data_IF_379696865960
#
_entry.id   IF_379696865960
#
_cell.length_a   1.000
_cell.length_b   1.000
_cell.length_c   1.000
_cell.angle_alpha   90.00
_cell.angle_beta   90.00
_cell.angle_gamma   90.00
#
_symmetry.space_group_name_H-M   'P 1'
#
loop_
_entity.id
_entity.type
_entity.pdbx_description
1 polymer ?
#
# COMPACT_ATOMS: atom_id res chain seq x y z
N UNK A 1 26.33 -21.10 -19.88
CA UNK A 1 27.48 -20.48 -18.53
C UNK A 1 27.60 -21.85 -18.21
N UNK A 2 29.05 -22.44 -18.87
CA UNK A 2 29.39 -24.08 -17.79
C UNK A 2 29.44 -24.04 -15.89
N UNK A 3 28.40 -24.78 -15.65
CA UNK A 3 28.82 -24.56 -14.38
C UNK A 3 30.10 -25.32 -13.76
N UNK A 4 31.23 -24.42 -13.48
CA UNK A 4 32.28 -24.73 -12.98
C UNK A 4 31.97 -25.30 -11.38
N UNK A 5 32.36 -26.75 -11.46
CA UNK A 5 31.77 -27.37 -10.31
C UNK A 5 33.25 -27.47 -9.40
N UNK A 6 33.35 -27.17 -8.42
CA UNK A 6 34.77 -26.98 -7.48
C UNK A 6 35.06 -28.42 -7.42
N UNK A 7 36.45 -28.59 -7.12
CA UNK A 7 37.23 -30.03 -7.30
C UNK A 7 36.98 -30.23 -5.60
N UNK A 8 37.41 -31.63 -5.31
CA UNK A 8 37.42 -31.77 -3.65
C UNK A 8 38.29 -31.06 -2.96
N UNK A 9 39.97 -30.59 -3.93
CA UNK A 9 40.45 -30.07 -3.67
C UNK A 9 40.03 -28.89 -3.07
N UNK A 10 39.32 -28.04 -3.95
CA UNK A 10 38.72 -26.60 -3.43
C UNK A 10 37.52 -26.40 -2.54
N UNK A 11 37.11 -27.74 -2.77
CA UNK A 11 36.26 -27.74 -1.44
C UNK A 11 36.93 -27.81 0.02
N UNK A 12 38.27 -28.53 0.13
CA UNK A 12 38.02 -28.53 1.64
C UNK A 12 39.44 -27.14 1.57
N UNK A 13 40.05 -26.07 0.73
CA UNK A 13 40.41 -25.12 0.96
C UNK A 13 39.16 -24.35 1.31
N UNK A 14 37.95 -23.98 0.51
CA UNK A 14 36.41 -23.61 0.97
C UNK A 14 36.33 -23.68 2.43
N UNK A 15 36.24 -24.83 3.06
CA UNK A 15 36.14 -25.91 4.39
C UNK A 15 36.89 -24.58 5.02
N UNK A 16 38.22 -25.25 5.09
CA UNK A 16 39.83 -24.69 5.34
C UNK A 16 39.46 -22.97 6.05
N UNK A 17 39.50 -21.94 4.96
CA UNK A 17 38.78 -20.69 4.84
C UNK A 17 37.60 -20.23 5.76
N UNK A 18 36.99 -21.12 5.43
CA UNK A 18 35.40 -20.95 6.61
C UNK A 18 35.93 -21.34 8.12
N UNK A 19 36.45 -22.07 8.72
CA UNK A 19 36.93 -22.39 9.79
C UNK A 19 38.23 -21.85 10.42
N UNK A 20 39.36 -21.51 9.69
CA UNK A 20 40.30 -21.03 10.33
C UNK A 20 40.69 -19.57 10.16
N UNK A 21 40.05 -19.06 8.83
CA UNK A 21 39.97 -17.51 8.55
C UNK A 21 38.88 -17.01 8.94
N UNK A 22 37.99 -17.78 9.58
CA UNK A 22 36.61 -17.26 9.70
C UNK A 22 36.10 -16.41 8.55
N UNK A 23 36.21 -15.93 7.48
CA UNK A 23 35.79 -15.47 6.12
C UNK A 23 34.38 -15.75 5.99
N UNK A 24 34.08 -15.12 5.19
CA UNK A 24 32.67 -14.47 5.04
C UNK A 24 32.21 -15.44 4.05
N UNK A 25 31.37 -16.14 3.68
CA UNK A 25 31.03 -16.95 2.03
C UNK A 25 31.10 -16.38 1.35
N UNK A 26 30.94 -14.99 1.02
CA UNK A 26 30.72 -14.28 0.52
C UNK A 26 32.27 -14.19 -0.08
N UNK A 27 33.29 -13.45 0.50
CA UNK A 27 34.60 -13.22 0.09
C UNK A 27 35.08 -14.66 -0.44
N UNK A 28 35.04 -16.00 0.36
CA UNK A 28 35.42 -17.15 -0.45
C UNK A 28 34.59 -17.29 -1.54
N UNK A 29 33.29 -17.05 -1.71
CA UNK A 29 32.62 -17.09 -3.36
C UNK A 29 33.28 -16.50 -4.39
N UNK A 30 33.82 -15.10 -3.95
CA UNK A 30 34.25 -14.35 -4.82
C UNK A 30 35.69 -15.47 -5.09
N UNK A 31 36.43 -15.79 -4.40
CA UNK A 31 37.84 -15.91 -4.35
C UNK A 31 37.93 -16.92 -5.23
N UNK A 32 36.81 -18.03 -4.99
CA UNK A 32 36.64 -19.28 -6.32
C UNK A 32 35.92 -19.39 -7.29
N UNK A 33 35.67 -18.28 -7.31
CA UNK A 33 34.81 -17.91 -8.70
C UNK A 33 33.37 -18.46 -8.78
N UNK A 34 32.11 -18.64 -7.45
CA UNK A 34 31.72 -19.42 -7.52
C UNK A 34 30.28 -18.48 -6.76
N UNK A 35 29.63 -18.74 -6.66
CA UNK A 35 27.66 -18.00 -6.11
C UNK A 35 27.91 -18.43 -5.18
N UNK A 36 28.09 -17.68 -4.01
CA UNK A 36 27.99 -17.84 -2.24
C UNK A 36 26.45 -18.90 -2.25
N UNK A 37 25.68 -19.13 -3.10
CA UNK A 37 24.52 -20.10 -2.39
C UNK A 37 24.91 -21.18 -2.77
N UNK A 38 26.50 -21.42 -3.62
CA UNK A 38 27.04 -22.89 -3.48
C UNK A 38 27.36 -23.54 -2.61
N UNK A 39 27.81 -22.44 -2.09
CA UNK A 39 28.45 -23.18 -0.95
C UNK A 39 27.90 -23.27 0.19
N UNK A 40 27.05 -22.22 0.42
CA UNK A 40 26.10 -22.52 1.75
C UNK A 40 24.96 -23.82 1.64
N UNK A 41 25.08 -24.45 -0.12
CA UNK A 41 24.06 -25.67 0.24
C UNK A 41 24.94 -26.88 0.48
N UNK A 42 26.21 -26.68 0.36
CA UNK A 42 27.40 -27.48 0.58
C UNK A 42 27.19 -27.88 1.76
N UNK A 43 27.76 -26.46 2.43
CA UNK A 43 27.83 -26.17 3.95
C UNK A 43 26.64 -27.17 4.79
N UNK A 44 25.52 -27.07 4.21
CA UNK A 44 24.23 -27.79 4.90
C UNK A 44 24.06 -28.69 4.41
N UNK A 45 24.57 -29.39 3.31
CA UNK A 45 24.84 -30.77 3.29
C UNK A 45 25.70 -31.28 4.21
N UNK A 46 26.42 -31.24 4.49
CA UNK A 46 27.88 -31.24 4.88
C UNK A 46 27.94 -31.15 6.46
N UNK A 47 26.71 -30.47 7.04
CA UNK A 47 26.49 -30.27 8.23
C UNK A 47 27.79 -29.08 9.04
N UNK A 48 27.87 -28.47 7.97
CA UNK A 48 29.69 -27.66 8.75
C UNK A 48 28.07 -26.87 9.34
N UNK A 49 29.14 -26.06 10.41
CA UNK A 49 29.17 -25.15 11.33
C UNK A 49 27.89 -24.02 10.77
N UNK A 50 26.56 -23.45 10.78
CA UNK A 50 26.03 -22.25 10.54
C UNK A 50 26.64 -21.25 11.72
N UNK A 51 27.85 -20.59 10.99
CA UNK A 51 28.15 -19.17 11.49
C UNK A 51 27.19 -18.56 12.27
N UNK A 52 27.12 -17.63 13.66
CA UNK A 52 26.15 -17.46 14.00
C UNK A 52 25.88 -16.30 13.20
N UNK A 53 24.10 -15.72 13.24
CA UNK A 53 23.67 -14.53 12.23
C UNK A 53 24.73 -13.05 12.10
N UNK A 54 26.00 -12.72 11.36
CA UNK A 54 26.33 -11.91 11.40
C UNK A 54 25.27 -10.62 11.57
N UNK A 55 25.41 -9.88 11.90
CA UNK A 55 25.28 -8.19 11.98
C UNK A 55 24.10 -7.80 10.57
N UNK A 56 23.28 -8.08 10.89
CA UNK A 56 22.24 -7.97 10.06
C UNK A 56 22.28 -6.04 9.69
N UNK A 57 22.35 -5.87 8.00
CA UNK A 57 22.68 -4.78 7.88
C UNK A 57 21.57 -3.91 8.61
N UNK A 58 21.68 -3.20 8.85
CA UNK A 58 20.43 -1.69 9.22
C UNK A 58 19.15 -1.87 8.05
N UNK A 59 18.57 -2.00 8.55
CA UNK A 59 17.05 -1.76 7.78
C UNK A 59 17.06 -0.36 7.45
N UNK A 60 17.30 0.13 6.35
CA UNK A 60 17.16 1.42 5.74
C UNK A 60 16.10 1.84 6.12
N UNK A 61 16.00 3.07 7.30
CA UNK A 61 15.16 3.96 7.69
C UNK A 61 14.01 4.45 6.82
N UNK A 62 14.33 4.90 5.68
CA UNK A 62 13.89 5.78 4.32
C UNK A 62 13.18 4.31 3.34
N UNK A 63 13.91 3.08 3.78
CA UNK A 63 12.42 1.91 3.20
C UNK A 63 11.94 1.88 3.44
N UNK A 64 11.61 2.00 4.92
CA UNK A 64 10.25 1.85 5.79
C UNK A 64 9.38 2.68 5.93
N UNK A 65 9.60 4.01 5.67
CA UNK A 65 9.03 5.03 5.25
C UNK A 65 8.40 5.18 4.04
N UNK A 66 9.22 5.04 3.02
CA UNK A 66 8.17 4.97 1.93
C UNK A 66 7.34 4.02 1.50
N UNK A 67 7.42 2.67 1.82
CA UNK A 67 6.69 1.37 2.53
C UNK A 67 5.54 2.30 2.96
N UNK A 68 5.82 2.55 4.35
CA UNK A 68 4.17 3.14 5.13
C UNK A 68 3.73 4.72 4.40
N UNK A 69 4.27 5.29 3.84
CA UNK A 69 3.41 6.12 2.81
C UNK A 69 2.88 5.17 1.57
N UNK A 70 3.40 4.59 0.83
CA UNK A 70 2.78 3.83 -0.34
C UNK A 70 1.63 3.11 0.13
N UNK A 71 1.43 2.76 1.59
CA UNK A 71 0.85 1.77 2.28
C UNK A 71 -0.77 3.14 2.88
N UNK A 72 -0.76 3.97 3.24
CA UNK A 72 -1.25 4.71 3.41
C UNK A 72 -1.77 5.60 2.42
N UNK A 73 -1.29 5.66 1.33
CA UNK A 73 -1.99 6.29 -0.19
C UNK A 73 -3.08 5.08 -0.30
N UNK A 74 -2.61 3.81 -0.53
CA UNK A 74 -3.68 2.56 -0.92
C UNK A 74 -4.89 2.97 -0.13
N UNK A 75 -4.73 3.16 1.04
CA UNK A 75 -5.69 2.85 2.66
C UNK A 75 -6.53 4.32 1.76
N UNK A 76 -6.19 5.33 1.55
CA UNK A 76 -6.75 6.46 1.41
C UNK A 76 -7.53 6.48 -0.08
N UNK A 77 -7.05 5.37 -1.13
CA UNK A 77 -8.20 5.69 -2.64
C UNK A 77 -9.30 4.01 -2.61
N UNK A 78 -8.64 3.20 -1.06
CA UNK A 78 -9.95 2.53 -0.75
C UNK A 78 -11.04 3.36 -0.46
N UNK A 79 -10.60 3.99 0.95
CA UNK A 79 -11.77 4.57 1.28
C UNK A 79 -12.64 5.36 -0.17
N UNK A 80 -12.07 6.21 -0.39
CA UNK A 80 -12.80 6.91 -1.75
C UNK A 80 -13.63 6.07 -2.21
N UNK A 81 -13.06 4.85 -2.84
CA UNK A 81 -13.80 4.29 -3.75
C UNK A 81 -15.09 3.11 -2.82
N UNK A 82 -14.66 3.46 -1.12
CA UNK A 82 -16.20 2.98 -0.88
C UNK A 82 -17.05 3.66 -0.47
N UNK A 83 -16.72 5.06 -0.09
CA UNK A 83 -17.31 6.31 -0.15
C UNK A 83 -18.41 6.25 -1.64
N UNK A 84 -18.02 6.30 -3.37
CA UNK A 84 -18.56 6.41 -4.20
C UNK A 84 -19.22 5.21 -3.92
N UNK A 85 -18.96 4.13 -3.74
CA UNK A 85 -19.58 2.91 -3.94
C UNK A 85 -20.81 3.26 -3.13
N UNK A 86 -21.43 4.00 -1.59
CA UNK A 86 -21.74 4.31 -0.78
C UNK A 86 -23.04 5.51 -1.15
N UNK A 87 -22.54 6.19 -2.05
CA UNK A 87 -23.23 7.12 -3.03
C UNK A 87 -23.88 6.63 -4.14
N UNK A 88 -23.21 5.74 -4.62
CA UNK A 88 -23.98 5.29 -6.10
C UNK A 88 -24.97 4.34 -5.28
N UNK A 89 -25.21 3.43 -4.43
CA UNK A 89 -26.18 2.85 -3.48
C UNK A 89 -27.60 3.41 -3.19
N UNK A 90 -27.24 4.70 -2.43
CA UNK A 90 -28.07 6.03 -2.09
C UNK A 90 -28.89 6.61 -3.44
N UNK A 91 -27.91 6.68 -4.65
CA UNK A 91 -28.74 8.03 -5.59
C UNK A 91 -29.50 7.00 -5.88
N UNK A 92 -29.20 5.30 -6.42
CA UNK A 92 -30.35 4.02 -6.55
C UNK A 92 -31.18 4.03 -5.93
N UNK A 93 -31.16 3.96 -4.48
CA UNK A 93 -32.16 3.88 -3.71
C UNK A 93 -33.37 4.93 -3.68
N UNK A 94 -32.82 6.31 -3.51
CA UNK A 94 -33.40 7.76 -4.06
C UNK A 94 -34.00 7.95 -5.73
N UNK A 95 -33.28 7.21 -6.58
CA UNK A 95 -33.97 7.35 -7.98
C UNK A 95 -35.58 6.34 -7.63
N UNK A 96 -35.36 5.43 -7.19
CA UNK A 96 -36.28 4.04 -7.11
C UNK A 96 -37.21 4.64 -6.43
N UNK A 97 -36.99 5.57 -5.09
CA UNK A 97 -38.10 6.21 -4.10
C UNK A 97 -38.61 6.95 -4.81
N UNK A 98 -38.05 7.35 -5.74
CA UNK A 98 -38.61 8.97 -6.67
C UNK A 98 -39.68 8.64 -7.78
N UNK A 99 -39.47 7.11 -8.36
CA UNK A 99 -40.01 6.76 -9.33
C UNK A 99 -41.52 5.94 -8.64
N UNK A 100 -41.07 5.64 -7.26
CA UNK A 100 -42.70 5.05 -6.76
C UNK A 100 -43.33 5.99 -6.28
N UNK A 101 -42.78 6.99 -5.89
CA UNK A 101 -43.61 8.53 -5.61
C UNK A 101 -44.12 8.97 -6.73
N UNK A 102 -43.98 8.64 -8.30
CA UNK A 102 -44.45 9.20 -8.97
C UNK A 102 -45.48 8.54 -9.67
N UNK A 103 -45.59 7.12 -9.40
CA UNK A 103 -46.63 6.14 -9.54
C UNK A 103 -47.70 6.21 -8.54
N UNK A 104 -47.06 6.57 -7.17
CA UNK A 104 -48.24 6.38 -5.97
C UNK A 104 -48.68 7.40 -5.44
N UNK A 105 -48.16 8.23 -6.02
CA UNK A 105 -49.11 9.70 -5.59
C UNK A 105 -49.04 9.88 -3.90
N UNK A 106 -48.49 9.41 -3.24
CA UNK A 106 -47.79 9.29 -1.51
C UNK A 106 -46.38 10.02 -1.42
N UNK A 107 -46.83 11.03 -0.83
CA UNK A 107 -45.16 11.25 0.00
C UNK A 107 -43.88 10.46 0.37
N UNK A 108 -42.97 11.12 0.12
CA UNK A 108 -41.65 10.24 0.98
C UNK A 108 -41.93 10.05 2.35
N UNK A 109 -41.95 9.29 2.88
CA UNK A 109 -41.76 9.08 4.39
C UNK A 109 -40.56 10.30 4.91
N UNK A 110 -40.90 11.18 5.91
CA UNK A 110 -40.44 12.14 6.66
C UNK A 110 -38.66 11.24 7.07
N UNK A 111 -38.97 10.05 7.73
CA UNK A 111 -38.13 9.31 8.40
C UNK A 111 -36.58 8.98 7.52
N UNK A 112 -37.44 8.73 5.82
CA UNK A 112 -36.27 8.45 5.25
C UNK A 112 -35.50 9.36 4.78
N UNK A 113 -36.03 10.81 4.83
CA UNK A 113 -35.39 11.48 4.38
C UNK A 113 -34.42 11.86 5.31
N UNK A 114 -34.65 11.68 6.74
CA UNK A 114 -33.60 12.57 7.63
C UNK A 114 -32.62 11.52 8.07
N UNK A 115 -32.76 10.28 7.51
CA UNK A 115 -32.06 9.11 7.69
C UNK A 115 -30.89 9.55 7.03
N UNK A 116 -31.25 9.57 5.32
CA UNK A 116 -30.63 9.70 4.05
C UNK A 116 -29.67 11.31 4.87
N UNK A 117 -30.11 11.98 4.83
CA UNK A 117 -29.23 13.04 5.63
C UNK A 117 -28.35 13.16 6.38
N UNK A 118 -28.84 12.50 7.89
CA UNK A 118 -27.82 12.03 8.23
C UNK A 118 -26.52 10.95 7.72
N UNK A 119 -26.82 10.46 6.87
CA UNK A 119 -25.76 9.24 6.63
C UNK A 119 -24.86 10.15 5.12
N UNK A 120 -25.68 11.57 4.78
CA UNK A 120 -24.92 12.43 3.85
C UNK A 120 -23.77 13.28 4.65
N UNK A 121 -24.21 13.55 5.90
CA UNK A 121 -23.51 14.30 6.63
C UNK A 121 -22.20 13.74 7.22
N UNK A 122 -22.66 12.41 7.91
CA UNK A 122 -21.60 11.15 7.84
C UNK A 122 -20.17 11.19 6.87
N UNK A 123 -20.58 11.15 5.60
CA UNK A 123 -20.00 11.05 4.37
C UNK A 123 -19.02 12.15 4.31
N UNK A 124 -19.75 13.10 4.49
CA UNK A 124 -18.89 14.88 4.43
C UNK A 124 -17.50 14.91 5.30
N UNK A 125 -18.06 14.20 6.22
CA UNK A 125 -17.69 14.50 7.38
C UNK A 125 -16.14 13.19 7.28
N UNK A 126 -16.76 11.99 6.73
CA UNK A 126 -15.63 11.14 6.68
C UNK A 126 -14.16 11.57 5.34
N UNK A 127 -15.08 12.48 4.01
CA UNK A 127 -14.14 12.86 3.09
C UNK A 127 -13.08 13.74 3.43
N UNK A 128 -14.05 14.56 4.81
CA UNK A 128 -13.01 15.70 5.11
C UNK A 128 -11.94 15.09 6.44
N UNK A 129 -12.50 14.05 6.71
CA UNK A 129 -10.78 12.92 7.23
C UNK A 129 -10.13 12.62 6.48
N UNK A 130 -10.54 12.36 5.62
CA UNK A 130 -9.16 11.64 4.37
C UNK A 130 -8.78 12.42 3.62
N UNK A 131 -9.33 13.74 3.51
CA UNK A 131 -8.56 14.75 2.89
C UNK A 131 -7.49 15.79 4.05
N UNK A 132 -7.64 15.69 5.30
CA UNK A 132 -6.61 16.02 6.50
C UNK A 132 -5.69 14.58 6.12
N UNK A 133 -6.12 13.57 6.43
CA UNK A 133 -5.10 12.22 6.32
C UNK A 133 -4.12 12.24 5.19
N UNK A 134 -4.63 12.79 3.70
CA UNK A 134 -3.49 13.36 2.96
C UNK A 134 -2.96 14.27 3.09
N UNK A 135 -3.38 15.30 3.31
CA UNK A 135 -2.32 16.74 3.65
C UNK A 135 -1.37 16.43 4.48
N UNK A 136 -1.91 15.25 5.92
CA UNK A 136 -0.77 14.98 6.78
C UNK A 136 0.68 14.31 6.06
N UNK A 137 -0.26 13.12 5.06
CA UNK A 137 0.51 12.29 4.55
C UNK A 137 2.22 13.05 3.34
N UNK A 138 1.18 14.12 2.62
CA UNK A 138 1.87 14.77 1.90
C UNK A 138 3.12 15.90 2.97
N UNK A 139 2.52 15.92 3.78
CA UNK A 139 3.37 16.74 4.70
C UNK A 139 4.89 16.28 5.30
N UNK A 140 4.59 14.73 5.58
CA UNK A 140 5.65 13.88 5.90
C UNK A 140 6.28 13.37 4.27
N UNK A 141 5.79 13.21 3.12
CA UNK A 141 6.15 12.91 2.52
C UNK A 141 7.32 13.98 1.70
N UNK A 142 7.04 15.28 1.64
CA UNK A 142 8.34 16.46 1.66
C UNK A 142 7.57 17.42 0.41
N UNK A 143 6.06 17.24 0.62
CA UNK A 143 5.12 17.55 -0.44
C UNK A 143 4.99 16.96 -2.09
N UNK A 144 6.42 16.44 -2.58
CA UNK A 144 6.59 15.66 -3.49
C UNK A 144 6.07 14.25 -3.53
N UNK A 145 5.16 13.85 -5.08
CA UNK A 145 4.82 12.69 -5.23
C UNK A 145 6.36 11.86 -5.66
N UNK A 146 6.76 10.71 -4.49
CA UNK A 146 7.46 9.92 -4.81
C UNK A 146 8.05 9.23 -6.38
N UNK A 147 7.05 9.32 -6.96
CA UNK A 147 7.14 8.46 -8.30
C UNK A 147 5.77 9.18 -9.16
N UNK A 148 6.09 8.73 -10.10
CA UNK A 148 4.66 9.62 -11.33
C UNK A 148 3.71 8.55 -10.74
N UNK A 149 3.53 7.64 -10.60
CA UNK A 149 1.95 6.58 -10.36
C UNK A 149 1.28 7.47 -9.17
N UNK A 150 2.24 8.39 -8.14
CA UNK A 150 1.78 8.73 -6.86
C UNK A 150 1.27 9.99 -7.34
N UNK A 151 1.87 10.33 -7.95
CA UNK A 151 1.30 12.03 -8.48
C UNK A 151 -0.25 12.18 -9.35
N UNK A 152 -0.62 10.55 -10.13
CA UNK A 152 -1.69 10.30 -10.50
C UNK A 152 -2.90 10.32 -9.58
N UNK A 153 -2.29 9.39 -8.53
CA UNK A 153 -2.85 9.29 -7.44
C UNK A 153 -3.98 10.17 -6.85
N UNK A 154 -2.63 11.86 -6.30
CA UNK A 154 -2.96 12.49 -6.16
C UNK A 154 -4.06 13.26 -6.85
N UNK A 155 -3.82 13.22 -8.23
CA UNK A 155 -4.85 13.73 -8.97
C UNK A 155 -5.80 13.63 -9.48
N UNK A 156 -6.10 11.46 -9.22
CA UNK A 156 -7.51 11.14 -9.37
C UNK A 156 -7.92 11.02 -8.18
N UNK A 157 -7.56 11.61 -6.54
CA UNK A 157 -8.06 11.56 -5.26
C UNK A 157 -8.61 12.92 -5.66
N UNK A 158 -8.55 14.33 -5.77
CA UNK A 158 -8.71 15.32 -6.02
C UNK A 158 -9.72 15.54 -7.21
N UNK A 159 -9.87 14.98 -7.93
CA UNK A 159 -10.90 14.61 -8.96
C UNK A 159 -11.74 14.35 -8.61
N UNK A 160 -12.10 12.75 -7.80
CA UNK A 160 -12.69 12.20 -6.84
C UNK A 160 -13.47 13.36 -6.04
N UNK A 161 -12.55 13.84 -4.99
CA UNK A 161 -13.61 14.68 -4.74
C UNK A 161 -14.31 16.00 -4.68
N UNK A 162 -14.10 16.44 -5.98
CA UNK A 162 -14.45 17.91 -6.77
C UNK A 162 -15.68 17.02 -7.27
N UNK A 163 -15.67 16.12 -7.99
CA UNK A 163 -17.07 14.77 -8.06
C UNK A 163 -18.14 14.63 -6.98
N UNK A 164 -17.72 14.26 -6.06
CA UNK A 164 -18.40 13.97 -4.53
C UNK A 164 -18.94 15.29 -4.33
N UNK A 165 -18.38 16.01 -4.32
CA UNK A 165 -18.68 17.67 -3.70
C UNK A 165 -19.45 18.38 -4.85
N UNK A 166 -19.59 17.72 -6.26
CA UNK A 166 -20.74 18.29 -6.81
C UNK A 166 -21.88 17.66 -6.69
N UNK A 167 -21.81 16.21 -6.11
CA UNK A 167 -22.91 14.98 -6.55
C UNK A 167 -23.72 15.83 -5.17
N UNK A 168 -22.92 16.35 -4.16
CA UNK A 168 -23.35 16.56 -2.39
C UNK A 168 -24.12 17.65 -2.86
N UNK A 169 -23.64 18.50 -3.61
CA UNK A 169 -24.07 20.09 -4.26
C UNK A 169 -25.48 19.71 -4.42
N UNK A 170 -25.75 19.31 -5.00
CA UNK A 170 -27.07 18.81 -5.88
C UNK A 170 -28.35 18.53 -5.18
N UNK A 171 -27.84 17.31 -3.81
CA UNK A 171 -29.04 17.02 -2.62
C UNK A 171 -28.53 18.17 -1.59
N UNK A 172 -27.93 18.92 -1.04
CA UNK A 172 -28.25 19.81 -0.32
C UNK A 172 -29.06 21.27 -0.74
N UNK A 173 -30.12 21.45 -0.78
CA UNK A 173 -30.91 22.97 -1.15
C UNK A 173 -29.74 23.82 -0.15
N UNK A 174 -29.66 25.23 -1.71
CA UNK A 174 -28.97 26.22 -1.55
C UNK A 174 -29.40 27.03 0.10
N UNK A 175 -28.18 26.86 1.03
CA UNK A 175 -29.02 27.40 2.30
C UNK A 175 -30.04 29.27 1.98
N UNK A 176 -30.83 29.15 2.21
CA UNK A 176 -31.35 30.21 2.59
C UNK A 176 -31.32 30.69 3.76
#
# INVERSE_FOLDING_TARGET
MAKAALTQEQWAEVRRLRYELDLTTETIAARMGVHPRTIERRAVSEGWLLRAPGPKKPKDPSAFEAFTVAARRKLIQRLYKAMDTKLNLMERRMKTQLTNLRKAGSDLPSADHERDARAFGTIIKNIDQVKEMQADLERVAGGQPATAADAELFAEADRFRREIAERLARFIPPAR
#
